data_IF_900553260839
#
_entry.id   IF_900553260839
#
_cell.length_a   1.000
_cell.length_b   1.000
_cell.length_c   1.000
_cell.angle_alpha   90.00
_cell.angle_beta   90.00
_cell.angle_gamma   90.00
#
_symmetry.space_group_name_H-M   'P 1'
#
loop_
_entity.id
_entity.type
_entity.pdbx_description
1 polymer ?
#
# COMPACT_ATOMS: atom_id res chain seq x y z
N UNK A 1 -3.11 26.14 6.37
CA UNK A 1 -3.36 25.20 7.07
C UNK A 1 -3.51 24.38 6.12
N UNK A 2 -3.45 23.63 5.50
CA UNK A 2 -4.10 21.95 4.88
C UNK A 2 -4.95 21.67 5.26
N UNK A 3 -6.13 21.36 5.10
CA UNK A 3 -7.40 21.10 5.75
C UNK A 3 -7.58 19.45 5.45
N UNK A 4 -7.54 18.63 7.08
CA UNK A 4 -7.45 17.28 6.22
C UNK A 4 -8.36 16.57 6.91
N UNK A 5 -9.71 16.84 6.91
CA UNK A 5 -10.53 16.41 7.70
C UNK A 5 -11.78 16.53 6.74
N UNK A 6 -12.48 17.62 6.10
CA UNK A 6 -13.59 17.69 5.66
C UNK A 6 -13.93 16.96 3.95
N UNK A 7 -12.89 16.78 3.55
CA UNK A 7 -12.63 15.93 2.15
C UNK A 7 -12.71 14.83 2.26
N UNK A 8 -12.78 14.00 3.29
CA UNK A 8 -12.25 12.89 3.67
C UNK A 8 -13.89 12.02 3.75
N UNK A 9 -14.28 12.37 3.80
CA UNK A 9 -15.82 11.65 4.44
C UNK A 9 -16.51 11.73 3.09
N UNK A 10 -17.76 10.57 2.65
CA UNK A 10 -18.63 10.16 2.22
C UNK A 10 -19.73 11.14 2.46
N UNK A 11 -20.65 11.92 1.37
CA UNK A 11 -21.29 11.81 1.56
C UNK A 11 -23.08 11.32 2.27
N UNK A 12 -23.08 10.99 2.97
CA UNK A 12 -24.46 10.03 3.65
C UNK A 12 -25.23 9.29 3.01
N UNK A 13 -25.93 9.70 1.52
CA UNK A 13 -26.55 9.39 0.47
C UNK A 13 -25.47 8.22 -0.30
N UNK A 14 -24.01 8.13 -0.41
CA UNK A 14 -23.00 7.32 -1.01
C UNK A 14 -22.72 6.58 0.42
N UNK A 15 -23.15 6.70 1.31
CA UNK A 15 -22.45 5.61 2.73
C UNK A 15 -23.23 4.38 2.56
N UNK A 16 -22.45 3.00 2.38
CA UNK A 16 -22.53 1.83 2.58
C UNK A 16 -23.64 1.50 3.80
N UNK A 17 -24.46 1.60 4.25
CA UNK A 17 -25.39 1.00 5.31
C UNK A 17 -24.26 0.36 6.41
N UNK A 18 -24.13 -0.23 7.66
CA UNK A 18 -24.22 -1.12 8.57
C UNK A 18 -24.74 -1.07 9.57
N UNK A 19 -24.84 -2.53 10.15
CA UNK A 19 -25.88 -2.55 11.15
C UNK A 19 -25.46 -2.27 12.61
N UNK A 20 -25.64 -1.17 13.05
CA UNK A 20 -25.16 -0.24 14.23
C UNK A 20 -25.45 -0.62 15.09
N UNK A 21 -27.16 -0.83 15.57
CA UNK A 21 -27.12 -1.22 16.92
C UNK A 21 -26.67 -2.56 17.29
N UNK A 22 -26.67 -3.81 15.85
CA UNK A 22 -26.04 -4.87 16.56
C UNK A 22 -24.61 -5.05 16.86
N UNK A 23 -23.86 -3.99 16.01
CA UNK A 23 -22.36 -4.06 16.53
C UNK A 23 -22.20 -3.18 17.98
N UNK A 24 -23.16 -2.59 18.52
CA UNK A 24 -23.40 -2.18 19.68
C UNK A 24 -23.30 -2.84 20.75
N UNK A 25 -24.26 -3.76 20.60
CA UNK A 25 -24.96 -4.78 21.23
C UNK A 25 -23.62 -5.86 21.26
N UNK A 26 -22.71 -6.30 20.75
CA UNK A 26 -21.96 -7.33 20.41
C UNK A 26 -20.62 -6.15 21.07
N UNK A 27 -20.14 -5.68 20.76
CA UNK A 27 -19.24 -4.82 21.78
C UNK A 27 -19.84 -4.61 23.33
N UNK A 28 -21.03 -4.44 23.31
CA UNK A 28 -21.25 -4.46 24.83
C UNK A 28 -21.36 -5.53 25.71
N UNK A 29 -21.25 -6.81 24.70
CA UNK A 29 -20.93 -7.90 25.58
C UNK A 29 -19.46 -8.29 25.96
N UNK A 30 -18.70 -7.47 25.41
CA UNK A 30 -17.24 -7.64 25.34
C UNK A 30 -16.60 -6.48 26.46
N UNK A 31 -17.55 -5.56 26.88
CA UNK A 31 -17.36 -4.33 27.82
C UNK A 31 -16.77 -3.24 27.01
N UNK A 32 -17.41 -3.43 25.82
CA UNK A 32 -16.86 -1.97 24.75
C UNK A 32 -17.96 -1.12 24.81
N UNK A 33 -17.75 0.34 24.43
CA UNK A 33 -18.74 1.24 24.83
C UNK A 33 -18.86 1.57 23.01
N UNK A 34 -19.74 1.53 21.90
CA UNK A 34 -20.32 2.10 21.09
C UNK A 34 -20.96 3.22 20.73
N UNK A 35 -20.50 4.30 20.75
CA UNK A 35 -21.45 5.45 20.79
C UNK A 35 -21.90 5.72 19.49
N UNK A 36 -23.46 5.76 19.58
CA UNK A 36 -24.36 6.36 18.01
C UNK A 36 -25.16 7.08 18.38
N UNK A 37 -25.10 7.91 19.33
CA UNK A 37 -25.28 9.36 19.32
C UNK A 37 -24.67 10.52 18.36
N UNK A 38 -23.28 9.92 18.33
CA UNK A 38 -22.63 10.44 17.10
C UNK A 38 -22.24 9.47 15.68
N UNK A 39 -23.37 9.60 14.84
CA UNK A 39 -23.21 8.78 13.69
C UNK A 39 -21.90 8.51 13.38
N UNK A 40 -21.81 7.00 12.97
CA UNK A 40 -20.63 6.91 12.29
C UNK A 40 -20.69 7.06 10.75
N UNK A 41 -18.96 7.93 10.56
CA UNK A 41 -18.75 8.25 9.34
C UNK A 41 -18.16 7.70 8.18
N UNK A 42 -18.62 7.10 6.63
CA UNK A 42 -17.72 6.46 5.58
C UNK A 42 -16.67 7.20 5.51
N UNK A 43 -15.23 6.87 5.54
CA UNK A 43 -13.94 7.75 4.66
C UNK A 43 -14.41 7.44 3.38
N UNK A 44 -14.10 8.78 2.61
CA UNK A 44 -14.33 8.45 1.09
C UNK A 44 -13.29 7.92 0.35
N UNK A 45 -12.21 8.02 0.74
CA UNK A 45 -10.55 7.25 0.30
C UNK A 45 -10.88 5.73 0.99
N UNK A 46 -9.82 4.86 0.15
CA UNK A 46 -9.63 3.46 0.23
C UNK A 46 -10.56 2.86 -0.71
N UNK A 47 -10.08 2.53 -1.76
CA UNK A 47 -10.31 1.06 -2.82
C UNK A 47 -10.96 -0.15 -2.33
N UNK A 48 -10.19 -0.48 -1.61
CA UNK A 48 -10.48 -1.93 -1.05
C UNK A 48 -11.35 -2.02 0.43
N UNK A 49 -10.86 -1.51 1.22
CA UNK A 49 -12.04 -2.39 2.48
C UNK A 49 -12.74 -0.70 2.72
N UNK A 50 -13.94 -0.78 3.28
CA UNK A 50 -14.81 -0.05 4.27
C UNK A 50 -14.45 0.22 5.29
N UNK A 51 -14.09 1.62 5.47
CA UNK A 51 -13.55 2.47 6.84
C UNK A 51 -14.86 3.36 7.18
N UNK A 52 -14.86 3.45 8.30
CA UNK A 52 -15.70 3.99 9.28
C UNK A 52 -15.28 4.58 10.08
N UNK A 53 -15.12 6.18 10.71
CA UNK A 53 -15.03 6.31 11.79
C UNK A 53 -16.29 6.37 13.09
N UNK A 54 -15.52 6.02 14.13
CA UNK A 54 -16.76 5.83 15.12
C UNK A 54 -15.63 5.84 16.41
N UNK A 55 -17.41 6.00 17.28
CA UNK A 55 -16.71 6.54 19.08
C UNK A 55 -16.44 4.94 19.89
N UNK A 56 -15.25 4.82 20.18
CA UNK A 56 -15.39 3.51 21.22
C UNK A 56 -14.64 3.97 22.41
N UNK A 57 -15.52 3.93 23.39
CA UNK A 57 -15.02 4.36 24.41
C UNK A 57 -14.79 5.72 24.88
N UNK A 58 -15.63 6.46 24.13
CA UNK A 58 -15.31 7.78 24.20
C UNK A 58 -14.60 8.58 23.04
N UNK A 59 -13.02 7.11 22.66
CA UNK A 59 -12.02 7.68 21.93
C UNK A 59 -12.93 7.78 20.14
N UNK A 60 -12.52 8.61 19.40
CA UNK A 60 -12.16 8.10 18.01
C UNK A 60 -11.31 7.08 17.42
N UNK A 61 -11.93 5.55 16.73
CA UNK A 61 -11.57 4.69 16.45
C UNK A 61 -12.12 4.69 14.89
N UNK A 62 -11.11 3.78 14.14
CA UNK A 62 -11.61 3.02 13.10
C UNK A 62 -12.05 1.84 12.63
N UNK A 63 -13.22 1.48 12.43
CA UNK A 63 -14.16 0.18 11.55
C UNK A 63 -13.20 -0.16 10.53
N UNK A 64 -12.68 -0.70 10.31
CA UNK A 64 -12.22 -1.68 8.88
C UNK A 64 -12.95 -3.01 8.69
N UNK A 65 -13.74 -3.64 7.20
CA UNK A 65 -14.22 -4.21 7.05
C UNK A 65 -13.84 -4.96 5.61
N UNK A 66 -13.80 -5.54 4.72
CA UNK A 66 -13.72 -5.81 3.34
C UNK A 66 -15.48 -5.45 3.34
N UNK A 67 -15.29 -5.02 1.42
CA UNK A 67 -16.30 -4.37 0.59
C UNK A 67 -16.93 -5.70 0.56
N UNK A 68 -18.87 -5.13 0.23
CA UNK A 68 -19.64 -6.64 -0.23
C UNK A 68 -19.48 -7.22 -1.80
N UNK A 69 -19.92 -8.54 -1.48
CA UNK A 69 -19.53 -8.97 -2.99
C UNK A 69 -18.75 -10.14 -2.79
N UNK A 70 -18.47 -11.28 -4.04
CA UNK A 70 -17.01 -11.93 -4.06
C UNK A 70 -15.89 -11.41 -3.94
N UNK A 71 -14.83 -11.59 -3.10
CA UNK A 71 -13.53 -11.09 -2.49
C UNK A 71 -13.03 -12.14 -3.71
N UNK A 72 -11.90 -11.52 -4.18
CA UNK A 72 -10.42 -12.61 -4.25
C UNK A 72 -10.06 -13.32 -3.29
N UNK A 73 -9.53 -14.64 -3.30
CA UNK A 73 -9.27 -15.35 -2.60
C UNK A 73 -7.47 -14.67 -1.73
N UNK A 74 -7.73 -15.02 -0.27
CA UNK A 74 -6.34 -14.31 0.53
C UNK A 74 -6.36 -12.50 0.64
N UNK A 75 -7.28 -12.12 -0.40
CA UNK A 75 -7.35 -10.40 -0.29
C UNK A 75 -8.28 -10.32 0.92
N UNK A 76 -7.99 -9.21 1.55
CA UNK A 76 -8.81 -8.59 3.10
C UNK A 76 -8.42 -9.53 3.98
N UNK A 77 -7.66 -9.77 4.44
CA UNK A 77 -7.24 -10.55 5.38
C UNK A 77 -7.27 -10.03 6.85
N UNK A 78 -8.40 -9.29 7.43
CA UNK A 78 -8.68 -8.82 8.44
C UNK A 78 -8.00 -8.90 9.66
N UNK A 79 -7.58 -10.90 9.64
CA UNK A 79 -7.23 -11.23 10.94
C UNK A 79 -5.56 -10.92 10.72
N UNK A 80 -5.19 -10.46 9.75
CA UNK A 80 -2.90 -10.53 9.56
C UNK A 80 -3.27 -9.50 9.71
N UNK A 81 -4.10 -8.73 9.35
CA UNK A 81 -3.85 -7.05 9.42
C UNK A 81 -3.88 -6.71 10.63
N UNK A 82 -4.85 -7.37 11.79
CA UNK A 82 -4.66 -6.97 12.98
C UNK A 82 -4.02 -8.03 13.64
N UNK A 83 -3.35 -9.21 13.31
CA UNK A 83 -2.42 -9.44 14.10
C UNK A 83 -1.05 -8.57 13.98
N UNK A 84 -0.62 -7.83 13.09
CA UNK A 84 0.18 -6.42 12.97
C UNK A 84 -0.09 -5.56 13.59
N UNK A 85 -1.12 -4.85 13.40
CA UNK A 85 -1.56 -4.29 14.34
C UNK A 85 -1.63 -4.16 15.78
N UNK A 86 -1.93 -5.56 16.31
CA UNK A 86 -2.02 -5.54 17.66
C UNK A 86 -0.83 -5.74 18.33
N UNK A 87 0.54 -5.42 17.77
CA UNK A 87 1.55 -6.05 18.22
C UNK A 87 2.74 -4.96 17.75
N UNK A 88 2.82 -4.49 16.34
CA UNK A 88 4.29 -3.80 15.68
C UNK A 88 4.09 -2.39 16.43
N UNK A 89 2.46 -1.64 16.84
CA UNK A 89 3.01 -0.19 17.58
C UNK A 89 3.84 -0.38 18.50
N UNK A 90 4.05 -1.39 19.02
CA UNK A 90 4.98 -1.54 20.46
C UNK A 90 6.87 -0.86 20.31
N UNK A 91 7.40 -1.22 19.21
CA UNK A 91 7.97 -0.84 18.81
C UNK A 91 8.28 -0.40 17.23
N UNK A 92 7.09 0.20 16.77
CA UNK A 92 7.40 0.81 15.25
C UNK A 92 6.12 1.86 15.65
N UNK A 93 5.76 3.15 16.48
CA UNK A 93 4.97 3.70 16.60
C UNK A 93 4.27 4.75 15.88
N UNK A 94 4.53 4.60 14.53
CA UNK A 94 3.75 4.77 13.46
C UNK A 94 2.90 3.86 12.82
N UNK A 95 3.28 2.52 13.53
CA UNK A 95 1.72 1.68 13.03
C UNK A 95 0.19 1.72 13.98
N UNK A 96 -0.73 2.27 13.25
CA UNK A 96 -2.06 2.45 14.21
C UNK A 96 -2.45 0.96 15.76
N UNK A 97 -2.91 1.51 16.13
CA UNK A 97 -3.25 -0.03 17.20
C UNK A 97 -4.37 -0.62 16.82
N UNK A 98 -4.13 -2.20 16.45
CA UNK A 98 -5.47 -2.90 16.58
C UNK A 98 -6.25 -3.50 17.96
N UNK A 99 -7.11 -2.81 17.84
CA UNK A 99 -7.90 -2.48 19.54
C UNK A 99 -8.64 -4.04 19.10
N UNK A 100 -9.59 -3.99 18.26
CA UNK A 100 -10.63 -5.52 18.54
C UNK A 100 -10.36 -5.87 16.82
N UNK A 101 -10.64 -7.48 16.76
CA UNK A 101 -11.14 -8.19 15.81
C UNK A 101 -12.06 -8.97 16.13
N UNK A 102 -12.99 -8.88 15.12
CA UNK A 102 -14.03 -9.97 15.17
C UNK A 102 -14.23 -10.56 13.37
N UNK A 103 -14.44 -12.09 13.83
CA UNK A 103 -13.76 -13.13 12.95
C UNK A 103 -15.48 -13.58 12.45
N UNK A 104 -16.30 -12.94 13.23
CA UNK A 104 -17.78 -13.87 12.64
C UNK A 104 -18.84 -12.35 12.39
N UNK A 105 -18.77 -12.87 10.87
CA UNK A 105 -19.45 -12.37 9.83
C UNK A 105 -21.18 -12.05 10.16
N UNK A 106 -21.97 -13.06 11.54
CA UNK A 106 -23.20 -13.01 11.60
C UNK A 106 -23.17 -11.77 12.47
N UNK A 107 -22.06 -10.64 13.16
CA UNK A 107 -22.41 -9.15 13.80
C UNK A 107 -22.77 -8.60 12.32
N UNK A 108 -21.84 -7.99 11.65
CA UNK A 108 -22.87 -6.81 10.42
C UNK A 108 -22.09 -7.05 9.14
N UNK A 109 -21.88 -8.72 9.05
CA UNK A 109 -22.36 -9.68 7.47
C UNK A 109 -20.90 -10.08 6.67
N UNK A 110 -19.74 -9.20 7.80
CA UNK A 110 -18.40 -9.87 7.53
C UNK A 110 -17.70 -9.66 8.73
N UNK A 111 -16.61 -10.41 8.41
CA UNK A 111 -15.30 -10.06 9.31
C UNK A 111 -14.97 -8.53 9.40
N UNK A 112 -14.45 -7.95 10.90
CA UNK A 112 -13.86 -6.44 10.99
C UNK A 112 -13.31 -5.96 11.85
N UNK A 113 -12.28 -5.48 12.09
CA UNK A 113 -11.04 -4.85 12.64
C UNK A 113 -11.59 -3.62 13.20
N UNK A 114 -11.62 -3.21 14.56
CA UNK A 114 -11.02 -1.92 14.92
C UNK A 114 -10.03 -1.25 15.58
N UNK A 115 -9.03 -0.27 14.77
CA UNK A 115 -7.91 0.44 14.89
C UNK A 115 -8.63 1.53 15.57
N UNK A 116 -7.21 2.14 16.08
CA UNK A 116 -6.49 3.17 16.49
C UNK A 116 -7.24 4.25 15.15
N UNK A 117 -7.79 5.35 15.96
CA UNK A 117 -7.94 6.89 14.72
C UNK A 117 -6.46 7.42 14.59
N UNK A 118 -5.96 8.08 14.03
CA UNK A 118 -4.94 8.74 14.03
C UNK A 118 -5.14 9.93 12.77
N UNK A 119 -5.08 11.28 13.59
CA UNK A 119 -5.06 12.21 12.89
C UNK A 119 -4.04 12.88 11.75
N UNK A 120 -4.18 13.51 10.88
CA UNK A 120 -2.82 13.81 10.11
C UNK A 120 -3.51 14.20 8.38
N UNK A 121 -2.49 14.67 7.28
CA UNK A 121 -2.90 14.50 6.10
C UNK A 121 -2.09 13.58 5.57
N UNK A 122 -2.66 13.33 4.24
CA UNK A 122 -1.90 12.28 3.35
C UNK A 122 -1.81 12.65 1.97
N UNK A 123 -0.85 12.86 1.11
CA UNK A 123 -0.62 13.38 0.51
C UNK A 123 -0.50 12.36 -1.25
N UNK A 124 -0.55 12.84 -2.01
CA UNK A 124 -0.86 11.61 -3.05
C UNK A 124 -0.03 11.99 -4.39
N UNK A 125 -0.73 13.15 -5.52
CA UNK A 125 0.01 12.87 -6.76
C UNK A 125 0.80 14.33 -7.13
N UNK A 126 0.17 15.08 -6.07
CA UNK A 126 0.55 16.66 -5.93
C UNK A 126 1.22 17.21 -4.45
N UNK A 127 2.08 18.02 -4.22
CA UNK A 127 2.04 19.00 -3.51
C UNK A 127 1.12 19.86 -3.58
N UNK A 128 0.58 20.19 -2.26
CA UNK A 128 -0.68 21.25 -2.37
C UNK A 128 0.17 22.74 -2.62
N UNK A 129 -0.14 24.11 -2.96
CA UNK A 129 0.46 25.24 -4.16
C UNK A 129 1.43 25.41 -2.99
N UNK A 130 0.78 25.63 -1.34
CA UNK A 130 1.77 26.48 -0.42
C UNK A 130 3.50 25.53 -0.61
N UNK A 131 3.42 24.00 -0.54
CA UNK A 131 4.43 23.38 -0.85
C UNK A 131 5.22 23.50 -2.17
N UNK A 132 4.32 23.33 -2.89
CA UNK A 132 4.89 22.96 -4.41
C UNK A 132 5.79 24.23 -5.24
N UNK A 133 6.99 23.58 -5.41
CA UNK A 133 8.78 24.30 -5.86
C UNK A 133 9.51 24.22 -4.98
N UNK A 134 9.03 23.97 -3.42
CA UNK A 134 9.90 24.50 -2.39
C UNK A 134 10.77 23.17 -2.34
N UNK A 135 12.18 22.60 -2.77
CA UNK A 135 12.88 21.93 -3.21
C UNK A 135 13.25 21.46 -1.45
N UNK A 136 12.95 21.77 -0.63
CA UNK A 136 13.55 21.52 0.60
C UNK A 136 12.54 20.76 1.28
N UNK A 137 11.19 21.03 0.74
CA UNK A 137 10.22 20.33 1.04
C UNK A 137 9.95 18.42 0.49
N UNK A 138 10.59 18.31 -1.26
CA UNK A 138 10.98 17.37 -1.69
C UNK A 138 12.11 16.55 -0.94
N UNK A 139 12.71 17.09 -0.79
CA UNK A 139 14.09 16.60 0.15
C UNK A 139 13.90 16.22 1.65
N UNK A 140 12.84 16.28 2.38
CA UNK A 140 12.63 16.53 3.62
C UNK A 140 11.27 15.28 3.69
N UNK A 141 10.23 15.14 2.17
CA UNK A 141 9.70 13.87 2.65
C UNK A 141 10.40 12.82 1.97
N UNK A 142 11.23 13.18 0.79
CA UNK A 142 11.68 11.72 0.52
C UNK A 142 13.12 11.14 1.23
N UNK A 143 13.43 11.63 2.30
CA UNK A 143 14.31 11.05 3.50
C UNK A 143 13.57 10.72 4.29
N UNK A 144 12.25 11.13 4.84
CA UNK A 144 11.00 10.66 5.78
C UNK A 144 10.66 9.70 5.17
N UNK A 145 10.69 9.17 4.06
CA UNK A 145 10.09 7.93 3.01
C UNK A 145 10.80 6.26 3.65
N UNK A 146 12.04 7.07 3.27
CA UNK A 146 13.46 6.42 3.28
C UNK A 146 13.29 5.56 4.72
N UNK A 147 13.57 7.13 5.61
CA UNK A 147 13.65 6.53 7.11
C UNK A 147 12.64 5.74 7.85
N UNK A 148 11.47 5.98 7.36
CA UNK A 148 9.84 5.36 7.83
C UNK A 148 10.39 4.12 7.78
N UNK A 149 11.10 3.63 6.11
CA UNK A 149 11.26 2.14 5.97
C UNK A 149 12.27 1.18 6.63
N UNK A 150 13.24 2.26 6.76
CA UNK A 150 14.51 1.92 7.76
C UNK A 150 14.17 1.40 8.79
N UNK A 151 13.66 2.29 9.47
CA UNK A 151 12.91 1.92 11.07
C UNK A 151 11.73 0.82 11.34
N UNK A 152 11.09 0.52 10.23
CA UNK A 152 10.23 -0.53 9.96
C UNK A 152 10.81 -1.73 9.63
N UNK A 153 12.20 -1.78 8.67
CA UNK A 153 13.15 -3.03 8.71
C UNK A 153 14.31 -3.46 9.83
N UNK A 154 13.94 -2.36 11.06
CA UNK A 154 14.83 -2.40 11.80
C UNK A 154 14.14 -3.36 12.95
N UNK A 155 12.90 -3.59 12.73
CA UNK A 155 11.89 -4.39 13.88
C UNK A 155 12.24 -5.56 13.59
N UNK A 156 12.59 -6.64 14.74
CA UNK A 156 12.86 -7.79 14.71
C UNK A 156 11.40 -8.21 15.23
N UNK A 157 11.05 -9.19 14.38
CA UNK A 157 9.90 -9.75 14.07
C UNK A 157 9.19 -10.53 15.71
N UNK A 158 9.96 -11.18 16.32
CA UNK A 158 10.27 -12.00 17.41
C UNK A 158 9.78 -11.16 18.69
N UNK A 159 10.56 -9.80 18.94
CA UNK A 159 10.49 -9.05 19.74
C UNK A 159 9.12 -8.14 19.97
N UNK A 160 7.91 -8.30 18.65
CA UNK A 160 6.70 -7.59 19.06
C UNK A 160 5.94 -9.44 18.24
N UNK A 161 6.45 -10.65 18.49
CA UNK A 161 5.42 -11.96 18.32
C UNK A 161 4.70 -11.65 17.20
N UNK A 162 5.79 -11.40 15.91
CA UNK A 162 5.11 -11.51 14.80
C UNK A 162 6.18 -12.37 13.84
N UNK A 163 7.24 -13.35 14.84
CA UNK A 163 7.65 -14.36 14.20
C UNK A 163 7.39 -15.11 13.09
N UNK A 164 5.87 -15.78 13.18
CA UNK A 164 5.27 -16.39 12.56
C UNK A 164 4.28 -16.00 11.64
N UNK A 165 4.05 -14.71 11.15
CA UNK A 165 3.67 -14.05 10.00
C UNK A 165 4.16 -14.09 8.72
N UNK A 166 3.24 -14.78 7.76
CA UNK A 166 3.61 -15.25 6.54
C UNK A 166 4.55 -16.39 6.42
N UNK A 167 5.51 -16.24 5.28
CA UNK A 167 6.32 -17.33 5.06
C UNK A 167 7.40 -16.79 4.44
N UNK A 168 8.11 -16.42 5.08
CA UNK A 168 9.93 -15.68 4.64
C UNK A 168 10.66 -16.20 3.47
N UNK A 169 10.70 -17.87 3.54
CA UNK A 169 11.23 -18.61 2.87
C UNK A 169 11.12 -18.75 1.60
N UNK A 170 11.40 -18.91 0.93
CA UNK A 170 11.14 -19.05 -1.02
C UNK A 170 10.27 -17.57 -1.02
N UNK A 171 10.43 -16.61 -0.30
CA UNK A 171 9.25 -15.17 -0.95
C UNK A 171 9.68 -14.55 -2.19
N UNK A 172 10.86 -14.33 -2.23
CA UNK A 172 11.10 -13.88 -3.57
C UNK A 172 10.64 -14.53 -4.98
N UNK A 173 10.87 -16.01 -5.20
CA UNK A 173 10.50 -16.75 -5.76
C UNK A 173 8.96 -17.12 -5.84
N UNK A 174 8.10 -17.02 -4.89
CA UNK A 174 6.97 -17.17 -4.54
C UNK A 174 6.28 -15.67 -5.18
N UNK A 175 6.76 -14.66 -4.75
CA UNK A 175 6.30 -13.80 -5.55
C UNK A 175 6.70 -13.12 -6.88
N UNK A 176 7.60 -13.59 -7.45
CA UNK A 176 7.82 -13.90 -8.88
C UNK A 176 7.20 -14.64 -9.95
N UNK A 177 6.71 -15.99 -9.03
CA UNK A 177 5.77 -16.61 -9.85
C UNK A 177 4.09 -16.34 -9.85
N UNK A 178 4.16 -15.99 -8.35
CA UNK A 178 2.18 -15.59 -8.10
C UNK A 178 2.30 -14.31 -9.32
N UNK A 179 3.59 -13.14 -9.35
CA UNK A 179 2.69 -11.90 -10.24
C UNK A 179 2.78 -12.40 -11.84
N UNK A 180 3.82 -13.04 -12.16
CA UNK A 180 3.47 -14.04 -13.30
C UNK A 180 2.05 -14.30 -13.65
N UNK A 181 1.44 -15.41 -12.76
CA UNK A 181 0.51 -16.58 -12.71
C UNK A 181 -0.98 -14.81 -13.01
N UNK A 182 -0.49 -13.66 -12.53
CA UNK A 182 -1.59 -12.85 -11.50
C UNK A 182 -1.37 -11.71 -13.27
N UNK A 183 -0.30 -12.07 -13.81
CA UNK A 183 -0.33 -10.77 -14.94
C UNK A 183 -0.79 -11.75 -16.20
N UNK A 184 -0.44 -13.18 -16.67
CA UNK A 184 -1.34 -14.04 -17.38
C UNK A 184 -3.21 -13.85 -17.51
N UNK A 185 -3.39 -13.95 -15.91
CA UNK A 185 -4.70 -13.86 -15.96
C UNK A 185 -5.49 -12.61 -16.20
N UNK A 186 -4.51 -11.71 -15.82
CA UNK A 186 -5.16 -10.21 -15.96
C UNK A 186 -5.61 -10.12 -17.40
N UNK A 187 -4.36 -10.31 -18.09
CA UNK A 187 -4.46 -9.91 -19.90
C UNK A 187 -4.82 -10.92 -20.71
N UNK A 188 -5.44 -12.03 -20.16
CA UNK A 188 -6.56 -13.07 -20.93
C UNK A 188 -7.40 -12.45 -21.37
N UNK A 189 -7.53 -12.55 -22.77
CA UNK A 189 -8.47 -12.47 -23.49
C UNK A 189 -8.69 -10.65 -23.72
N UNK A 190 -7.71 -9.58 -22.74
CA UNK A 190 -7.97 -8.52 -23.07
C UNK A 190 -7.10 -7.88 -23.27
N UNK A 191 -5.12 -8.17 -23.03
CA UNK A 191 -4.22 -7.83 -23.17
C UNK A 191 -3.59 -7.43 -24.83
N UNK A 192 -3.21 -6.19 -25.02
CA UNK A 192 -2.79 -5.75 -26.40
C UNK A 192 -1.38 -6.99 -26.99
N UNK A 193 -1.10 -7.53 -28.48
CA UNK A 193 0.02 -7.93 -28.15
C UNK A 193 1.13 -7.85 -27.29
N UNK A 194 1.48 -6.71 -28.01
CA UNK A 194 2.92 -5.65 -27.06
C UNK A 194 2.61 -6.21 -25.23
N UNK A 195 1.42 -5.91 -24.68
CA UNK A 195 1.33 -6.66 -23.62
C UNK A 195 1.71 -7.74 -22.80
N UNK A 196 1.02 -8.42 -23.85
CA UNK A 196 1.31 -10.04 -23.92
C UNK A 196 3.20 -10.31 -23.95
N UNK A 197 3.70 -9.64 -24.79
CA UNK A 197 4.87 -9.76 -25.33
C UNK A 197 5.77 -9.48 -23.73
N UNK A 198 5.59 -7.89 -23.44
CA UNK A 198 6.23 -7.84 -22.75
C UNK A 198 6.28 -8.84 -20.97
N UNK A 199 4.84 -9.35 -21.15
CA UNK A 199 4.86 -9.95 -19.81
C UNK A 199 5.38 -11.17 -19.80
N UNK A 200 5.76 -11.87 -21.50
CA UNK A 200 6.18 -13.29 -21.99
C UNK A 200 8.06 -12.65 -21.48
N UNK A 201 8.26 -11.44 -21.79
CA UNK A 201 9.89 -11.26 -21.92
C UNK A 201 10.20 -11.00 -20.57
N UNK A 202 9.22 -10.43 -19.13
CA UNK A 202 9.64 -10.31 -18.10
C UNK A 202 9.42 -11.08 -17.29
N UNK A 203 8.88 -12.30 -17.59
CA UNK A 203 8.46 -13.71 -16.94
C UNK A 203 10.23 -14.57 -16.86
N UNK A 204 10.25 -14.91 -18.53
CA UNK A 204 11.76 -15.21 -18.69
C UNK A 204 12.67 -14.44 -17.61
N UNK A 205 13.06 -13.03 -18.14
CA UNK A 205 13.71 -12.61 -17.75
C UNK A 205 14.11 -13.02 -15.76
N UNK A 206 13.14 -12.54 -15.34
CA UNK A 206 12.60 -12.52 -13.68
C UNK A 206 13.13 -14.09 -13.38
N UNK A 207 12.89 -14.92 -13.64
CA UNK A 207 12.79 -16.54 -13.66
C UNK A 207 14.42 -16.72 -13.71
N UNK A 208 15.03 -16.37 -14.73
CA UNK A 208 16.45 -16.37 -15.25
C UNK A 208 17.42 -15.92 -14.17
N UNK A 209 16.78 -14.10 -13.83
CA UNK A 209 17.81 -13.21 -12.81
C UNK A 209 17.47 -13.58 -11.41
N UNK A 210 16.29 -14.85 -11.02
CA UNK A 210 15.93 -14.87 -9.44
C UNK A 210 17.15 -15.32 -8.74
N UNK A 211 16.98 -14.18 -7.41
CA UNK A 211 18.24 -14.10 -6.63
C UNK A 211 17.65 -14.91 -5.51
N UNK A 212 18.26 -15.15 -4.44
CA UNK A 212 17.97 -15.93 -2.84
C UNK A 212 17.43 -14.93 -1.92
N UNK A 213 16.73 -15.28 -1.19
CA UNK A 213 16.25 -13.75 0.27
C UNK A 213 16.84 -13.65 0.47
N UNK A 214 17.24 -12.13 1.22
CA UNK A 214 17.96 -11.98 2.03
C UNK A 214 16.89 -12.47 3.92
N UNK A 215 18.11 -12.24 4.91
CA UNK A 215 17.60 -12.56 6.08
C UNK A 215 16.16 -11.40 6.09
N UNK A 216 14.94 -12.29 6.52
CA UNK A 216 13.63 -11.67 6.65
C UNK A 216 13.48 -10.72 7.37
N UNK A 217 12.56 -9.60 7.28
CA UNK A 217 12.42 -8.79 8.06
C UNK A 217 10.66 -8.46 7.84
N UNK A 218 9.92 -7.40 8.59
CA UNK A 218 8.72 -7.56 8.38
C UNK A 218 8.72 -6.27 7.03
N UNK A 219 7.46 -6.37 6.33
CA UNK A 219 7.45 -6.26 5.60
C UNK A 219 6.16 -5.34 5.02
N UNK A 220 5.49 -3.91 4.77
CA UNK A 220 4.38 -3.07 4.45
C UNK A 220 3.80 -4.03 3.32
N UNK A 221 4.74 -4.07 2.07
CA UNK A 221 4.22 -4.47 1.07
C UNK A 221 3.52 -3.72 -0.23
N UNK A 222 3.16 -2.86 -0.11
CA UNK A 222 2.21 -1.10 -0.08
C UNK A 222 2.65 -0.08 0.30
N UNK A 223 4.15 0.34 0.57
CA UNK A 223 4.56 1.47 1.35
C UNK A 223 4.65 2.52 0.04
N UNK A 224 4.22 4.03 0.46
CA UNK A 224 4.07 4.62 -0.47
C UNK A 224 3.48 5.90 0.10
N UNK A 225 3.54 7.35 0.02
CA UNK A 225 3.48 8.76 0.72
C UNK A 225 2.08 8.69 0.99
N UNK A 226 0.86 8.13 0.14
CA UNK A 226 -0.39 8.24 0.57
C UNK A 226 -0.71 7.30 1.71
N UNK A 227 -0.13 6.50 2.12
CA UNK A 227 0.42 5.68 3.02
C UNK A 227 0.63 6.10 4.17
N UNK A 228 1.05 7.25 4.40
CA UNK A 228 1.89 8.14 5.20
C UNK A 228 1.47 8.76 5.70
N UNK A 229 0.45 9.39 6.53
CA UNK A 229 -0.20 10.28 7.86
C UNK A 229 0.85 11.48 8.21
N UNK A 230 0.60 12.51 7.49
CA UNK A 230 1.70 13.92 8.02
C UNK A 230 1.00 14.70 8.95
N UNK A 231 1.53 15.24 9.81
CA UNK A 231 1.34 16.28 10.07
C UNK A 231 1.43 17.65 9.38
N UNK A 232 -0.15 18.32 9.16
CA UNK A 232 -0.28 19.57 8.38
C UNK A 232 0.65 20.69 8.29
N UNK A 233 1.51 20.73 9.17
CA UNK A 233 2.11 22.04 9.95
C UNK A 233 3.80 21.79 9.39
N UNK A 234 4.21 20.73 9.76
CA UNK A 234 5.33 20.46 10.32
C UNK A 234 6.12 19.19 9.12
N UNK A 235 5.06 18.54 8.39
CA UNK A 235 5.31 17.60 7.72
C UNK A 235 5.67 16.22 8.41
N UNK A 236 5.83 16.31 9.85
CA UNK A 236 6.58 14.93 10.69
C UNK A 236 5.23 13.88 10.42
N UNK A 237 6.40 12.60 10.19
CA UNK A 237 4.82 11.24 10.38
C UNK A 237 4.24 11.02 11.31
N UNK A 238 3.18 10.70 11.05
CA UNK A 238 2.21 10.60 12.57
C UNK A 238 1.74 9.05 12.58
N UNK A 239 1.55 8.29 11.37
CA UNK A 239 0.87 6.98 11.07
C UNK A 239 1.27 6.53 9.99
N UNK A 240 2.00 4.88 9.61
CA UNK A 240 1.53 4.77 8.25
C UNK A 240 0.03 3.20 8.36
N UNK A 241 -0.36 3.49 7.21
CA UNK A 241 -1.84 3.10 7.56
C UNK A 241 -1.62 2.33 5.98
N UNK A 242 -2.62 1.40 6.22
CA UNK A 242 -2.91 0.33 4.79
C UNK A 242 -2.17 -1.18 4.67
N UNK A 243 -2.08 -1.55 6.35
CA UNK A 243 -1.27 -3.14 6.49
C UNK A 243 -1.79 -4.48 5.92
N UNK A 244 -2.68 -4.08 4.99
CA UNK A 244 -3.38 -5.55 4.69
C UNK A 244 -2.74 -6.57 3.62
N UNK A 245 -1.15 -5.97 3.52
CA UNK A 245 -0.58 -6.49 2.69
C UNK A 245 0.76 -6.64 3.34
N UNK A 246 0.66 -6.72 4.85
CA UNK A 246 2.07 -6.62 5.56
C UNK A 246 2.23 -8.15 5.44
N UNK A 247 3.47 -8.58 5.58
CA UNK A 247 4.01 -10.07 5.93
C UNK A 247 5.75 -9.92 6.37
N UNK A 248 6.01 -10.83 6.44
CA UNK A 248 7.62 -11.38 6.44
C UNK A 248 8.08 -11.30 5.00
N UNK A 249 9.49 -10.88 4.36
CA UNK A 249 10.27 -11.13 3.46
C UNK A 249 11.30 -10.58 3.14
N UNK A 250 12.10 -10.72 2.03
CA UNK A 250 12.86 -9.53 1.58
C UNK A 250 13.10 -7.99 1.29
N UNK A 251 13.49 -7.35 2.61
CA UNK A 251 13.41 -6.06 2.83
C UNK A 251 13.79 -4.87 1.74
N UNK A 252 14.33 -5.64 0.59
CA UNK A 252 14.74 -4.58 -0.96
C UNK A 252 13.77 -4.87 -1.82
N UNK A 253 12.86 -5.90 -1.41
CA UNK A 253 11.45 -6.07 -2.37
C UNK A 253 10.47 -4.69 -1.77
N UNK A 254 10.32 -4.61 -0.30
CA UNK A 254 9.90 -3.64 -0.13
C UNK A 254 10.11 -2.49 -0.66
N UNK A 255 11.76 -1.75 -0.38
CA UNK A 255 12.10 -0.46 -1.04
C UNK A 255 11.87 -0.60 -2.59
N UNK A 256 11.75 -1.92 -3.19
CA UNK A 256 11.73 -1.65 -5.03
C UNK A 256 10.10 -1.45 -4.84
N UNK A 257 9.04 -2.01 -3.91
CA UNK A 257 7.81 -1.33 -4.14
C UNK A 257 7.97 0.37 -3.89
N UNK A 258 8.16 0.43 -2.88
CA UNK A 258 8.19 2.29 -3.30
C UNK A 258 8.67 2.93 -3.89
N UNK A 259 9.82 2.30 -5.07
CA UNK A 259 10.42 2.34 -5.79
C UNK A 259 9.86 2.27 -7.59
N UNK A 260 8.86 1.27 -7.23
CA UNK A 260 8.15 1.39 -8.23
C UNK A 260 7.14 2.84 -8.53
N UNK A 261 6.38 3.34 -7.13
CA UNK A 261 5.67 4.41 -7.24
C UNK A 261 6.42 5.86 -7.04
N UNK A 262 7.97 5.91 -7.35
CA UNK A 262 8.59 6.61 -7.24
C UNK A 262 8.97 7.74 -8.97
N UNK A 263 8.33 8.38 -8.68
CA UNK A 263 8.72 9.24 -10.48
C UNK A 263 9.63 10.22 -10.30
N UNK A 264 11.28 9.76 -11.67
CA UNK A 264 11.71 11.15 -11.79
C UNK A 264 11.24 12.10 -12.80
N UNK A 265 11.91 12.94 -12.72
CA UNK A 265 11.52 14.03 -14.09
C UNK A 265 11.68 13.49 -14.97
N UNK A 266 13.05 12.71 -15.47
CA UNK A 266 13.11 12.41 -17.33
C UNK A 266 12.69 10.32 -17.01
N UNK A 267 11.30 10.71 -16.09
CA UNK A 267 10.56 8.98 -16.50
C UNK A 267 9.63 9.25 -18.19
N UNK A 268 9.17 7.53 -18.31
CA UNK A 268 8.88 8.02 -19.34
C UNK A 268 7.16 8.24 -19.32
N UNK A 269 6.39 8.68 -19.95
CA UNK A 269 4.89 9.33 -19.51
C UNK A 269 4.01 8.30 -18.32
N UNK A 270 4.45 7.00 -18.73
CA UNK A 270 3.49 6.21 -18.03
C UNK A 270 3.32 6.39 -16.86
N UNK A 271 4.39 6.71 -16.09
CA UNK A 271 5.65 6.62 -14.42
C UNK A 271 4.78 8.49 -14.22
N UNK A 272 4.70 9.50 -14.92
CA UNK A 272 3.70 10.17 -14.59
C UNK A 272 2.55 10.25 -14.62
N UNK A 273 2.02 9.77 -15.12
CA UNK A 273 0.68 9.64 -15.37
C UNK A 273 0.35 8.42 -14.35
N UNK A 274 0.88 7.22 -14.16
CA UNK A 274 0.63 7.33 -12.69
C UNK A 274 -0.16 7.59 -11.18
N UNK A 275 0.48 8.75 -11.53
CA UNK A 275 0.38 9.84 -10.48
C UNK A 275 -0.02 9.21 -8.99
N UNK A 276 0.84 8.65 -8.19
CA UNK A 276 1.30 7.70 -7.10
C UNK A 276 1.83 8.74 -5.82
N UNK A 277 2.56 9.18 -6.69
CA UNK A 277 3.46 9.84 -5.36
C UNK A 277 4.13 11.40 -6.15
N UNK A 278 4.37 12.84 -5.32
CA UNK A 278 4.82 13.55 -6.02
C UNK A 278 5.92 13.87 -6.18
N UNK A 279 7.07 13.02 -6.73
CA UNK A 279 8.36 12.69 -5.87
C UNK A 279 8.96 13.17 -7.46
N UNK A 280 8.41 13.60 -8.97
CA UNK A 280 8.82 14.28 -9.81
C UNK A 280 8.96 15.90 -9.37
N UNK A 281 8.61 16.23 -8.16
CA UNK A 281 8.92 17.62 -7.97
C UNK A 281 10.36 17.95 -7.72
N UNK A 282 10.41 18.67 -7.34
CA UNK A 282 11.28 19.50 -7.24
C UNK A 282 12.18 18.76 -5.74
N UNK A 283 13.34 18.83 -5.36
CA UNK A 283 13.94 18.40 -4.48
C UNK A 283 14.39 17.40 -3.99
N UNK A 284 13.34 15.98 -4.57
CA UNK A 284 13.03 14.54 -3.99
C UNK A 284 14.57 13.63 -4.82
N UNK A 285 15.05 13.01 -3.82
CA UNK A 285 16.46 12.53 -4.01
C UNK A 285 15.52 11.21 -5.27
N UNK A 286 16.94 11.19 -5.98
CA UNK A 286 16.62 9.99 -7.29
C UNK A 286 16.37 8.71 -6.65
N UNK A 287 15.83 7.47 -7.46
CA UNK A 287 15.55 6.16 -6.55
C UNK A 287 17.21 5.79 -6.47
N UNK A 288 17.96 6.20 -7.26
CA UNK A 288 19.70 5.84 -6.71
C UNK A 288 19.92 5.90 -4.96
N UNK A 289 19.60 7.57 -5.24
CA UNK A 289 20.00 7.93 -4.27
C UNK A 289 19.12 7.29 -2.54
N UNK A 290 17.74 7.07 -3.03
CA UNK A 290 17.08 6.64 -2.25
C UNK A 290 17.65 5.07 -1.57
N UNK A 291 17.91 4.09 -2.58
CA UNK A 291 18.49 2.81 -2.43
C UNK A 291 19.69 3.11 -1.62
N UNK A 292 21.14 4.41 -2.13
CA UNK A 292 21.85 4.04 -1.41
C UNK A 292 22.03 4.13 0.19
N UNK A 293 20.70 5.22 0.08
CA UNK A 293 20.34 5.73 2.15
C UNK A 293 20.20 4.34 2.09
N UNK A 294 19.11 4.20 1.90
CA UNK A 294 18.62 2.39 2.98
C UNK A 294 19.39 1.84 3.27
N UNK A 295 20.75 1.52 1.97
CA UNK A 295 21.49 0.44 1.98
C UNK A 295 22.59 0.35 3.00
N UNK A 296 23.35 1.98 3.17
CA UNK A 296 24.23 2.37 4.00
C UNK A 296 23.66 1.86 5.60
N UNK A 297 22.50 2.55 5.38
CA UNK A 297 21.79 2.18 6.94
C UNK A 297 21.20 0.82 7.66
N UNK A 298 21.40 -0.25 6.61
CA UNK A 298 20.67 -1.67 7.11
C UNK A 298 22.19 -2.45 6.44
N UNK A 299 23.19 -2.08 6.31
CA UNK A 299 24.38 -2.88 5.63
C UNK A 299 23.54 -3.81 4.77
N UNK A 300 22.89 -3.28 3.47
CA UNK A 300 22.93 -4.27 2.54
C UNK A 300 23.13 -4.17 1.34
N UNK A 301 23.69 -5.01 0.69
CA UNK A 301 24.35 -5.44 -1.02
C UNK A 301 22.99 -4.80 -2.06
N UNK A 302 23.64 -4.27 -2.43
CA UNK A 302 22.09 -3.68 -3.91
C UNK A 302 23.06 -3.99 -5.25
N UNK A 303 23.53 -5.04 -5.16
CA UNK A 303 24.67 -6.02 -6.44
C UNK A 303 23.34 -6.49 -7.02
N UNK A 304 22.36 -7.43 -6.52
CA UNK A 304 21.10 -7.90 -6.77
C UNK A 304 19.74 -6.66 -7.12
N UNK A 305 19.72 -5.92 -6.68
CA UNK A 305 18.86 -5.12 -6.69
C UNK A 305 17.42 -4.37 -7.55
N UNK A 306 18.40 -4.54 -8.85
CA UNK A 306 17.90 -4.42 -10.22
C UNK A 306 16.67 -5.50 -10.24
N UNK A 307 16.86 -7.17 -9.97
CA UNK A 307 15.48 -8.02 -9.57
C UNK A 307 14.88 -7.27 -8.79
N UNK A 308 15.10 -6.81 -7.74
CA UNK A 308 13.84 -6.51 -7.25
C UNK A 308 13.11 -5.30 -7.80
N UNK A 309 13.90 -4.72 -8.67
CA UNK A 309 13.51 -3.53 -9.18
C UNK A 309 12.13 -3.91 -10.16
N UNK A 310 13.08 -4.96 -11.04
CA UNK A 310 11.84 -5.13 -12.49
C UNK A 310 10.79 -6.13 -11.62
N UNK A 311 10.81 -6.66 -10.37
CA UNK A 311 9.72 -7.33 -10.00
C UNK A 311 8.88 -6.78 -9.43
N UNK A 312 8.95 -5.77 -8.67
CA UNK A 312 8.42 -4.24 -8.15
C UNK A 312 7.73 -3.72 -9.01
N UNK A 313 8.17 -2.81 -10.43
CA UNK A 313 7.55 -2.26 -11.45
C UNK A 313 6.79 -3.51 -12.21
N UNK A 314 6.76 -4.71 -12.80
CA UNK A 314 6.01 -5.72 -12.94
C UNK A 314 5.05 -5.77 -12.29
N UNK A 315 4.86 -5.82 -10.73
CA UNK A 315 4.00 -5.81 -9.81
C UNK A 315 2.95 -4.94 -10.50
N UNK A 316 3.06 -3.41 -9.69
CA UNK A 316 2.72 -2.10 -10.02
C UNK A 316 2.15 -2.16 -11.40
N UNK A 317 2.71 -2.53 -12.57
CA UNK A 317 1.95 -2.56 -14.05
C UNK A 317 0.98 -3.51 -14.13
N UNK A 318 0.88 -4.91 -13.18
CA UNK A 318 -0.44 -5.90 -13.21
C UNK A 318 -1.05 -5.71 -12.65
N UNK A 319 -1.20 -4.67 -11.47
CA UNK A 319 -2.35 -4.54 -10.80
C UNK A 319 -3.53 -3.29 -11.76
N UNK A 320 -2.12 -2.21 -12.25
CA UNK A 320 -2.95 -1.38 -13.40
C UNK A 320 -3.86 -1.94 -14.57
N UNK A 321 -3.20 -2.83 -15.18
CA UNK A 321 -4.16 -4.04 -15.97
C UNK A 321 -4.82 -4.59 -15.32
N UNK A 322 -5.08 -4.95 -14.29
CA UNK A 322 -6.45 -5.96 -13.54
C UNK A 322 -7.44 -5.26 -13.01
N UNK A 323 -7.17 -3.86 -13.41
CA UNK A 323 -7.97 -2.47 -12.57
C UNK A 323 -8.45 -1.88 -14.09
N UNK A 324 -7.97 -2.05 -14.88
CA UNK A 324 -8.42 -2.10 -16.15
C UNK A 324 -8.99 -3.02 -17.04
N UNK A 325 -8.95 -4.09 -16.90
CA UNK A 325 -9.45 -5.37 -17.12
C UNK A 325 -10.74 -5.31 -16.51
N UNK A 326 -11.25 -4.98 -14.95
CA UNK A 326 -12.35 -5.13 -13.87
C UNK A 326 -13.49 -3.83 -14.67
N UNK A 327 -12.71 -2.61 -15.25
CA UNK A 327 -13.08 -1.53 -15.84
C UNK A 327 -13.99 -2.22 -16.88
N UNK A 328 -12.81 -2.95 -17.75
CA UNK A 328 -13.74 -3.65 -19.10
C UNK A 328 -15.02 -4.27 -19.22
N UNK A 329 -14.76 -5.16 -18.15
CA UNK A 329 -15.97 -5.59 -17.87
C UNK A 329 -16.99 -5.47 -17.37
N UNK A 330 -16.74 -4.15 -17.07
CA UNK A 330 -18.16 -3.45 -16.03
C UNK A 330 -18.44 -3.78 -14.76
N UNK A 331 -17.10 -3.96 -14.02
CA UNK A 331 -17.10 -4.85 -12.69
C UNK A 331 -16.72 -3.46 -11.62
N UNK A 332 -16.62 -1.90 -12.24
CA UNK A 332 -16.24 -1.14 -12.04
C UNK A 332 -16.77 -0.17 -12.40
N UNK A 333 -17.21 1.39 -12.34
CA UNK A 333 -17.48 2.42 -13.44
C UNK A 333 -16.67 3.76 -13.02
N UNK A 334 -15.55 3.36 -11.83
CA UNK A 334 -14.83 4.27 -11.91
C UNK A 334 -13.98 4.66 -13.51
N UNK A 335 -14.19 5.91 -14.06
CA UNK A 335 -13.99 6.30 -15.24
C UNK A 335 -12.10 6.01 -15.18
N UNK A 336 -11.78 6.63 -13.84
CA UNK A 336 -10.46 6.69 -14.19
C UNK A 336 -9.04 4.93 -14.77
N UNK A 337 -10.00 4.06 -14.80
CA UNK A 337 -9.18 2.57 -14.41
C UNK A 337 -9.67 2.46 -15.85
N UNK A 338 -9.71 3.47 -17.29
CA UNK A 338 -9.55 3.33 -18.27
C UNK A 338 -8.75 3.47 -18.91
N UNK A 339 -8.20 4.08 -18.82
CA UNK A 339 -6.37 4.49 -19.10
C UNK A 339 -5.54 3.48 -18.61
N UNK A 340 -5.88 2.96 -17.48
CA UNK A 340 -4.92 1.84 -16.46
C UNK A 340 -4.45 0.69 -17.63
N UNK A 341 -4.99 0.83 -18.45
CA UNK A 341 -4.41 -0.60 -19.86
C UNK A 341 -2.85 0.22 -20.18
N UNK A 342 -3.01 1.66 -20.79
CA UNK A 342 -2.31 1.92 -21.45
C UNK A 342 -1.33 2.35 -20.34
N UNK A 343 -1.43 2.79 -19.55
CA UNK A 343 -0.57 3.11 -18.15
C UNK A 343 0.31 2.02 -17.89
N UNK A 344 -0.26 0.74 -17.67
CA UNK A 344 -0.05 -0.21 -17.16
C UNK A 344 0.92 -1.12 -18.02
N UNK A 345 0.94 -1.30 -19.80
CA UNK A 345 1.66 -1.36 -20.73
C UNK A 345 3.01 -0.53 -20.71
N UNK A 346 2.81 1.17 -20.48
CA UNK A 346 3.85 1.59 -20.25
C UNK A 346 4.65 1.35 -19.24
N UNK A 347 4.04 0.90 -18.03
CA UNK A 347 4.97 0.18 -16.87
C UNK A 347 5.89 -0.57 -17.13
N UNK A 348 5.11 -1.68 -18.26
CA UNK A 348 5.79 -2.84 -18.32
C UNK A 348 6.98 -2.63 -19.31
N UNK A 349 7.40 -0.89 -20.27
CA UNK A 349 8.51 -0.96 -20.99
C UNK A 349 9.06 -0.47 -19.74
N UNK A 350 9.17 -0.08 -18.95
CA UNK A 350 9.81 0.92 -17.83
C UNK A 350 10.52 -0.35 -17.49
N UNK A 351 9.70 -1.80 -16.88
CA UNK A 351 10.10 -2.80 -16.62
C UNK A 351 11.16 -2.94 -17.12
N UNK A 352 10.67 -3.34 -18.33
CA UNK A 352 12.23 -3.91 -19.21
C UNK A 352 13.47 -2.92 -19.81
N UNK A 353 13.22 -1.71 -19.45
CA UNK A 353 14.23 -1.15 -19.44
C UNK A 353 15.08 -1.05 -18.14
N UNK A 354 14.44 -1.49 -16.96
CA UNK A 354 15.06 -1.79 -15.62
C UNK A 354 16.02 -2.98 -16.23
N UNK A 355 14.99 -4.13 -16.26
CA UNK A 355 15.81 -5.55 -16.68
C UNK A 355 16.81 -4.96 -17.76
N UNK A 356 16.91 -4.45 -18.60
CA UNK A 356 18.09 -4.32 -19.39
C UNK A 356 18.97 -3.47 -18.92
N UNK A 357 19.33 -2.64 -17.43
CA UNK A 357 20.27 -1.70 -17.14
C UNK A 357 20.04 -0.48 -17.84
N UNK A 358 19.14 0.35 -18.78
CA UNK A 358 19.36 1.23 -18.78
C UNK A 358 18.83 2.56 -18.02
N UNK A 359 18.23 2.16 -17.23
CA UNK A 359 17.90 2.85 -16.17
C UNK A 359 17.99 2.15 -14.44
N UNK A 360 18.11 2.74 -13.38
CA UNK A 360 18.27 2.46 -12.51
C UNK A 360 17.01 1.71 -11.16
#
# INVERSE_FOLDING_TARGET
>A
MLNAAADTMRAEIETVPQYWPRLAEYLAGLGMQLDLDTPPQQFAGGFANLNYLIRLDGQPAVLRRPPKGPLPAGAYDMAREFQILSRLWQKFPLAPRGLHLCEEARVIGAPFQIVEYRTGISLRDSLPAPLAGDARVGASLGTTLVDILIDLHRVDPASVGLETLGKPSGFLQRATEGWIKRASVAVDGWGTPTTLQLIIELAHWLRENCVPDASPTLLHNDFKLDNVLLDPTSLAPLAVLDWDQGTRGDGLFDLAVLLSYWTEPGDPAAMHQMAQMPTASAGFPTRQQVAERYAAALGRDLSTFRFHRVLAQMRTAVIFQQLHVRWRRGETRDSRYERFGEIGEGLLQFARSIARGDVF
#
